data_IF_602334232281
#
_entry.id   IF_602334232281
#
_cell.length_a   1.000
_cell.length_b   1.000
_cell.length_c   1.000
_cell.angle_alpha   90.00
_cell.angle_beta   90.00
_cell.angle_gamma   90.00
#
_symmetry.space_group_name_H-M   'P 1'
#
loop_
_entity.id
_entity.type
_entity.pdbx_description
1 polymer ?
#
# COMPACT_ATOMS: atom_id res chain seq x y z
N UNK A 1 -41.16 -4.67 20.49
CA UNK A 1 -41.26 -5.80 19.99
C UNK A 1 -40.23 -5.73 19.39
N UNK A 2 -38.79 -6.38 19.63
CA UNK A 2 -37.53 -5.95 19.24
C UNK A 2 -37.32 -7.34 17.85
N UNK A 3 -37.23 -6.99 16.96
CA UNK A 3 -36.88 -7.70 15.76
C UNK A 3 -35.48 -8.33 15.52
N UNK A 4 -34.90 -9.69 16.21
CA UNK A 4 -33.59 -10.05 15.93
C UNK A 4 -33.24 -10.10 14.50
N UNK A 5 -32.11 -9.73 13.65
CA UNK A 5 -31.98 -10.24 12.29
C UNK A 5 -30.75 -10.68 12.39
N UNK A 6 -30.82 -11.98 12.53
CA UNK A 6 -29.36 -12.59 12.48
C UNK A 6 -28.45 -12.45 11.33
N UNK A 7 -26.94 -11.63 11.38
CA UNK A 7 -26.30 -11.31 10.49
C UNK A 7 -26.13 -12.94 9.58
N UNK A 8 -25.93 -13.09 8.70
CA UNK A 8 -25.84 -14.48 7.57
C UNK A 8 -24.72 -14.73 8.14
N UNK A 9 -24.21 -16.23 7.97
CA UNK A 9 -22.42 -16.47 8.06
C UNK A 9 -21.70 -15.99 7.58
N UNK A 10 -20.70 -15.71 8.27
CA UNK A 10 -19.22 -14.42 7.84
C UNK A 10 -18.79 -14.76 6.70
N UNK A 11 -19.13 -14.17 5.89
CA UNK A 11 -18.26 -14.17 4.10
C UNK A 11 -17.02 -14.06 4.71
N UNK A 12 -16.10 -14.67 4.28
CA UNK A 12 -14.89 -14.61 4.46
C UNK A 12 -15.03 -12.82 3.73
N UNK A 13 -14.28 -12.28 4.23
CA UNK A 13 -14.03 -10.84 3.22
C UNK A 13 -12.35 -11.17 2.93
N UNK A 14 -12.59 -11.69 1.11
CA UNK A 14 -11.51 -11.79 0.46
C UNK A 14 -11.02 -10.68 0.23
N UNK A 15 -9.93 -10.61 0.46
CA UNK A 15 -8.73 -8.93 0.04
C UNK A 15 -8.50 -9.49 -1.53
N UNK A 16 -8.60 -10.57 -2.24
CA UNK A 16 -8.70 -10.95 -3.23
C UNK A 16 -9.34 -10.10 -4.38
N UNK A 17 -10.96 -10.07 -4.03
CA UNK A 17 -11.52 -8.92 -4.78
C UNK A 17 -11.06 -7.28 -4.65
N UNK A 18 -10.51 -7.02 -3.71
CA UNK A 18 -9.97 -5.56 -3.59
C UNK A 18 -8.57 -5.58 -4.06
N UNK A 19 -8.09 -6.94 -3.95
CA UNK A 19 -6.45 -6.30 -4.96
C UNK A 19 -7.15 -6.60 -6.55
N UNK A 20 -7.74 -7.46 -6.85
CA UNK A 20 -8.35 -7.85 -8.60
C UNK A 20 -8.59 -6.36 -9.06
N UNK A 21 -9.78 -5.29 -7.93
CA UNK A 21 -9.86 -4.34 -8.80
C UNK A 21 -9.00 -2.64 -8.25
N UNK A 22 -7.86 -3.06 -7.54
CA UNK A 22 -6.66 -1.99 -7.92
C UNK A 22 -5.66 -2.35 -8.33
N UNK A 23 -5.48 -3.61 -8.41
CA UNK A 23 -4.29 -4.06 -9.21
C UNK A 23 -3.56 -3.21 -10.53
N UNK A 24 -4.27 -2.73 -11.40
CA UNK A 24 -3.27 -1.60 -12.18
C UNK A 24 -2.77 -0.35 -11.68
N UNK A 25 -3.68 0.09 -11.01
CA UNK A 25 -2.92 1.30 -9.93
C UNK A 25 -2.04 1.03 -8.74
N UNK A 26 -2.47 -0.69 -8.62
CA UNK A 26 -0.81 -0.79 -7.62
C UNK A 26 0.34 -1.20 -8.24
N UNK A 27 0.10 -1.38 -9.41
CA UNK A 27 1.01 -1.38 -10.16
C UNK A 27 1.86 -0.24 -10.99
N UNK A 28 0.83 0.38 -10.92
CA UNK A 28 1.28 1.80 -11.36
C UNK A 28 1.88 2.50 -10.13
N UNK A 29 1.66 2.66 -8.96
CA UNK A 29 2.34 3.17 -7.95
C UNK A 29 3.28 2.44 -7.06
N UNK A 30 3.78 1.14 -8.05
CA UNK A 30 4.96 0.60 -7.80
C UNK A 30 5.81 0.59 -8.66
N UNK A 31 5.60 1.16 -9.70
CA UNK A 31 6.48 1.56 -10.96
C UNK A 31 7.21 3.10 -10.55
N UNK A 32 6.08 3.75 -9.88
CA UNK A 32 6.04 5.40 -9.24
C UNK A 32 7.51 5.45 -8.14
N UNK A 33 6.76 4.18 -7.40
CA UNK A 33 8.08 3.85 -6.28
C UNK A 33 9.56 3.96 -6.71
N UNK A 34 9.47 2.55 -7.90
CA UNK A 34 10.96 2.45 -8.47
C UNK A 34 11.76 3.70 -9.23
N UNK A 35 10.84 4.36 -10.12
CA UNK A 35 11.47 5.61 -10.13
C UNK A 35 11.71 6.90 -9.63
N UNK A 36 11.50 6.61 -7.91
CA UNK A 36 11.50 7.88 -7.08
C UNK A 36 12.56 7.10 -6.37
N UNK A 37 13.03 6.05 -6.29
CA UNK A 37 14.07 6.02 -5.54
C UNK A 37 15.78 5.42 -6.20
N UNK A 38 15.34 5.77 -7.67
CA UNK A 38 16.75 6.21 -8.62
C UNK A 38 17.85 7.00 -8.03
N UNK A 39 18.73 6.43 -7.70
CA UNK A 39 20.01 7.37 -6.81
C UNK A 39 21.02 7.05 -7.28
N UNK A 40 22.29 7.74 -8.20
CA UNK A 40 23.40 7.97 -7.89
C UNK A 40 24.49 7.18 -6.30
N UNK A 41 23.45 7.34 -5.41
CA UNK A 41 24.28 6.86 -3.94
C UNK A 41 23.39 5.36 -3.53
N UNK A 42 24.41 4.50 -3.32
CA UNK A 42 23.93 3.09 -3.06
C UNK A 42 23.64 3.12 -2.44
N UNK A 43 23.02 3.67 -1.00
CA UNK A 43 21.83 3.04 -0.21
C UNK A 43 20.55 3.37 -0.34
N UNK A 44 19.90 4.84 -1.36
CA UNK A 44 19.32 4.64 -1.76
C UNK A 44 18.35 3.61 -2.44
N UNK A 45 18.61 2.82 -3.51
CA UNK A 45 18.37 1.62 -3.62
C UNK A 45 18.11 0.88 -3.12
N UNK A 46 18.97 0.36 -1.64
CA UNK A 46 18.90 -0.68 -0.47
C UNK A 46 17.54 -0.06 0.33
N UNK A 47 16.63 0.94 0.38
CA UNK A 47 15.32 1.93 0.66
C UNK A 47 14.27 0.48 -0.34
N UNK A 48 14.56 1.34 -2.07
CA UNK A 48 13.89 0.73 -2.59
C UNK A 48 13.65 -0.85 -2.91
N UNK A 49 14.86 -1.61 -2.24
CA UNK A 49 14.53 -2.88 -2.29
C UNK A 49 13.71 -3.04 -0.46
N UNK A 50 14.32 -2.60 0.07
CA UNK A 50 13.17 -3.33 1.30
C UNK A 50 11.87 -2.69 0.64
N UNK A 51 11.48 -1.71 0.08
CA UNK A 51 10.12 -1.15 -0.45
C UNK A 51 9.49 -2.25 -1.12
N UNK A 52 9.74 -2.95 -1.81
CA UNK A 52 10.00 -4.14 -2.71
C UNK A 52 9.28 -6.18 -2.23
N UNK A 53 10.67 -5.79 -1.54
CA UNK A 53 10.81 -7.17 -0.80
C UNK A 53 10.21 -7.91 0.43
N UNK A 54 10.14 -6.43 1.25
CA UNK A 54 9.36 -6.71 2.27
C UNK A 54 8.09 -7.87 2.31
N UNK A 55 7.22 -8.14 1.20
CA UNK A 55 6.49 -9.02 0.86
C UNK A 55 5.50 -8.66 1.34
N UNK A 56 4.90 -7.72 1.95
CA UNK A 56 3.55 -7.37 2.85
C UNK A 56 2.63 -6.78 1.42
N UNK A 57 1.41 -7.11 2.08
CA UNK A 57 0.15 -7.34 1.36
C UNK A 57 -0.11 -5.45 0.77
N UNK A 58 0.97 -5.24 1.03
CA UNK A 58 0.61 -3.40 0.55
C UNK A 58 -0.72 -2.69 1.02
N UNK A 59 -1.04 -3.16 2.45
CA UNK A 59 -2.46 -2.76 2.79
C UNK A 59 -2.70 -1.65 2.83
N UNK A 60 -1.37 -0.38 3.10
CA UNK A 60 -1.56 1.22 3.48
C UNK A 60 -1.90 1.58 1.83
N UNK A 61 -1.27 1.65 0.66
CA UNK A 61 -1.29 1.49 -0.57
C UNK A 61 -2.60 1.20 -1.21
N UNK A 62 -3.08 -0.07 -0.47
CA UNK A 62 -4.37 -0.31 -1.10
C UNK A 62 -5.47 0.56 -0.21
N UNK A 63 -5.70 1.05 0.70
CA UNK A 63 -6.41 1.39 1.35
C UNK A 63 -7.09 2.83 0.26
N UNK A 64 -5.58 3.53 -0.05
CA UNK A 64 -5.33 4.62 -0.71
C UNK A 64 -6.27 4.54 -2.11
N UNK A 65 -5.70 3.65 -2.47
CA UNK A 65 -6.48 3.58 -4.07
C UNK A 65 -7.90 2.83 -4.15
N UNK A 66 -8.31 2.08 -2.89
CA UNK A 66 -9.93 1.88 -2.69
C UNK A 66 -10.55 2.96 -2.26
N UNK A 67 -9.83 3.74 -1.77
CA UNK A 67 -11.27 4.88 -0.80
C UNK A 67 -10.89 6.22 -2.38
N UNK A 68 -10.13 6.19 -3.39
CA UNK A 68 -10.03 6.99 -4.34
C UNK A 68 -11.01 6.36 -5.04
N UNK A 69 -11.00 5.13 -5.43
CA UNK A 69 -12.07 4.79 -6.41
C UNK A 69 -13.04 4.74 -6.16
N UNK A 70 -13.45 4.31 -4.77
CA UNK A 70 -14.37 4.64 -3.85
C UNK A 70 -15.73 6.18 -3.95
N UNK A 71 -14.54 7.05 -3.92
CA UNK A 71 -14.56 8.39 -4.15
C UNK A 71 -15.48 8.75 -5.29
N UNK A 72 -14.69 7.85 -6.54
CA UNK A 72 -14.64 8.33 -7.61
C UNK A 72 -14.03 8.91 -8.71
N UNK A 73 -12.66 9.34 -7.58
CA UNK A 73 -11.36 10.38 -8.24
C UNK A 73 -10.82 9.81 -9.40
N UNK A 74 -10.82 10.61 -10.36
CA UNK A 74 -10.46 10.57 -11.67
C UNK A 74 -8.87 11.02 -12.30
N UNK A 75 -8.45 11.63 -11.12
CA UNK A 75 -6.78 11.91 -11.63
C UNK A 75 -5.72 11.38 -11.08
N UNK A 76 -4.49 11.14 -11.34
CA UNK A 76 -3.41 10.26 -11.13
C UNK A 76 -2.96 10.63 -9.21
N UNK A 77 -3.43 12.09 -8.39
CA UNK A 77 -2.84 12.38 -7.47
C UNK A 77 -2.56 10.99 -6.42
N UNK A 78 -4.23 10.16 -6.11
CA UNK A 78 -4.03 8.96 -5.45
C UNK A 78 -2.66 8.06 -5.95
N UNK A 79 -2.39 8.21 -6.72
CA UNK A 79 -0.94 7.13 -7.11
C UNK A 79 -0.04 8.01 -6.36
N UNK A 80 0.49 8.94 -6.08
CA UNK A 80 1.54 9.72 -6.05
C UNK A 80 1.78 9.37 -4.02
N UNK A 81 0.03 9.24 -3.74
CA UNK A 81 0.00 9.75 -2.23
C UNK A 81 0.03 8.21 -1.78
N UNK A 82 -0.53 7.40 -2.32
CA UNK A 82 -0.27 5.78 -2.20
C UNK A 82 1.49 5.60 -1.93
N UNK A 83 2.11 6.06 -2.90
CA UNK A 83 3.71 5.92 -2.87
C UNK A 83 4.09 6.80 -1.69
N UNK A 84 3.85 7.89 -1.21
CA UNK A 84 4.47 8.94 -0.12
C UNK A 84 4.27 8.22 0.78
N UNK A 85 2.68 7.59 1.09
CA UNK A 85 2.23 6.89 2.97
C UNK A 85 3.08 5.70 2.26
N UNK A 86 3.77 4.94 2.11
CA UNK A 86 4.42 3.46 1.43
C UNK A 86 5.92 3.85 2.16
N UNK A 87 6.81 5.47 1.05
CA UNK A 87 7.93 5.83 1.67
C UNK A 87 8.16 6.27 3.41
N UNK A 88 6.52 7.05 3.81
CA UNK A 88 7.01 7.29 5.16
C UNK A 88 6.64 5.88 6.28
N UNK A 89 6.30 4.83 5.48
CA UNK A 89 6.27 3.60 6.56
C UNK A 89 7.52 2.87 6.47
N UNK A 90 7.86 3.22 5.10
CA UNK A 90 9.28 2.28 5.10
C UNK A 90 10.30 2.63 5.46
N UNK A 91 10.31 4.22 5.80
CA UNK A 91 11.46 5.32 6.87
C UNK A 91 11.26 5.04 8.17
N UNK A 92 10.04 4.79 8.83
CA UNK A 92 10.01 3.76 9.89
C UNK A 92 10.42 2.93 10.35
N UNK A 93 9.96 1.81 9.22
CA UNK A 93 10.88 0.64 9.55
C UNK A 93 12.44 0.58 9.93
N UNK A 94 12.96 1.20 8.71
CA UNK A 94 14.34 1.45 8.33
C UNK A 94 15.01 2.18 9.80
N UNK A 95 14.45 2.82 10.48
CA UNK A 95 14.81 3.86 11.71
C UNK A 95 14.38 3.43 12.88
N UNK A 96 13.56 2.85 12.76
CA UNK A 96 13.33 1.21 13.96
C UNK A 96 14.33 0.09 13.88
N UNK A 97 14.74 -0.48 12.66
CA UNK A 97 15.08 -1.32 12.19
C UNK A 97 17.08 -0.88 13.31
N UNK A 98 17.45 0.29 12.37
CA UNK A 98 18.62 1.50 13.10
C UNK A 98 18.63 1.15 14.42
N UNK A 99 17.58 1.64 15.39
CA UNK A 99 17.31 1.68 16.93
C UNK A 99 17.11 0.17 17.98
N UNK A 100 16.65 -0.29 16.91
CA UNK A 100 17.09 -2.07 17.25
C UNK A 100 17.74 -2.67 17.74
N UNK A 101 18.69 -2.28 16.80
CA UNK A 101 20.17 -3.59 17.07
C UNK A 101 20.12 -4.52 16.31
N UNK A 102 19.01 -5.22 15.44
CA UNK A 102 18.55 -6.73 14.81
C UNK A 102 19.75 -6.95 13.56
#
# INVERSE_FOLDING_TARGET
MGIVIPLEEKKEAGLENLLDLIAPDLERTNQLIIQRTGSDVTTIPEVANHLISAGGKRLRPMLVLATAGMCGYKGDGHLKFAAGIEFMHTATLLHDDVVDES
#
